data_IF_658035103928
#
_entry.id   IF_658035103928
#
_cell.length_a   1.000
_cell.length_b   1.000
_cell.length_c   1.000
_cell.angle_alpha   90.00
_cell.angle_beta   90.00
_cell.angle_gamma   90.00
#
_symmetry.space_group_name_H-M   'P 1'
#
loop_
_entity.id
_entity.type
_entity.pdbx_description
1 polymer ?
#
# COMPACT_ATOMS: atom_id res chain seq x y z
N UNK A 1 11.53 21.57 13.96
CA UNK A 1 10.79 20.61 13.84
C UNK A 1 11.57 20.16 12.26
N UNK A 2 11.11 20.63 11.70
CA UNK A 2 11.70 20.48 10.21
C UNK A 2 13.21 19.76 9.95
N UNK A 3 14.13 20.97 10.62
CA UNK A 3 15.81 20.61 10.63
C UNK A 3 15.66 19.36 11.32
N UNK A 4 15.31 18.99 11.97
CA UNK A 4 15.18 17.79 12.61
C UNK A 4 14.56 16.33 12.28
N UNK A 5 13.39 16.66 11.19
CA UNK A 5 12.89 15.52 10.42
C UNK A 5 13.79 15.50 9.45
N UNK A 6 14.29 16.22 8.61
CA UNK A 6 15.15 16.52 7.45
C UNK A 6 16.44 15.19 7.61
N UNK A 7 16.95 15.28 9.26
CA UNK A 7 18.48 14.40 9.62
C UNK A 7 18.01 12.82 9.48
N UNK A 8 16.72 12.55 9.92
CA UNK A 8 16.24 11.55 9.41
C UNK A 8 16.42 10.53 8.42
N UNK A 9 17.01 9.48 8.37
CA UNK A 9 17.53 8.64 7.07
C UNK A 9 16.04 8.03 6.81
N UNK A 10 15.72 8.15 5.79
CA UNK A 10 14.73 7.39 5.18
C UNK A 10 14.42 5.74 5.42
N UNK A 11 15.85 5.17 5.67
CA UNK A 11 15.98 3.59 5.58
C UNK A 11 15.15 3.58 7.51
N UNK A 12 15.87 4.65 8.37
CA UNK A 12 14.94 4.34 9.71
C UNK A 12 13.70 4.72 9.48
N UNK A 13 12.90 5.79 8.72
CA UNK A 13 11.49 5.27 8.78
C UNK A 13 10.76 3.87 7.89
N UNK A 14 11.13 3.59 7.17
CA UNK A 14 10.89 2.47 6.95
C UNK A 14 10.81 1.24 7.88
N UNK A 15 11.97 1.01 8.77
CA UNK A 15 12.10 0.30 9.57
C UNK A 15 10.94 0.93 10.76
N UNK A 16 11.00 1.91 11.24
CA UNK A 16 9.89 2.38 11.67
C UNK A 16 8.27 1.97 11.79
N UNK A 17 8.22 1.83 10.64
CA UNK A 17 6.73 1.48 10.09
C UNK A 17 6.69 -0.02 9.53
N UNK A 18 7.62 -0.61 9.21
CA UNK A 18 7.67 -2.18 9.49
C UNK A 18 7.45 -2.63 10.80
N UNK A 19 8.26 -2.10 11.93
CA UNK A 19 7.99 -2.29 13.55
C UNK A 19 6.30 -2.90 13.79
N UNK A 20 5.65 -1.91 13.27
CA UNK A 20 4.26 -1.72 13.82
C UNK A 20 3.51 -2.94 14.15
N UNK A 21 3.85 -3.97 12.75
CA UNK A 21 3.30 -5.40 12.41
C UNK A 21 3.52 -5.95 13.46
N UNK A 22 4.84 -6.10 14.04
CA UNK A 22 5.16 -7.27 14.66
C UNK A 22 5.18 -6.69 16.25
N UNK A 23 4.28 -5.68 16.43
CA UNK A 23 4.03 -5.42 17.40
C UNK A 23 2.33 -5.98 18.06
N UNK A 24 1.87 -5.95 16.65
CA UNK A 24 0.50 -6.83 16.42
C UNK A 24 -0.03 -7.93 16.22
N UNK A 25 0.66 -8.14 15.40
CA UNK A 25 0.67 -9.49 14.24
C UNK A 25 1.86 -10.54 15.32
N UNK A 26 1.22 -11.84 16.00
CA UNK A 26 2.04 -12.88 16.12
C UNK A 26 2.38 -13.72 15.06
N UNK A 27 1.23 -13.80 13.96
CA UNK A 27 1.27 -14.74 13.03
C UNK A 27 1.20 -14.06 11.35
N UNK A 28 0.58 -15.06 10.34
CA UNK A 28 0.63 -15.10 9.08
C UNK A 28 -0.37 -13.42 8.97
N UNK A 29 0.37 -12.76 8.41
CA UNK A 29 -1.13 -11.50 7.57
C UNK A 29 -1.86 -11.58 6.96
N UNK A 30 -3.27 -11.32 6.56
CA UNK A 30 -3.69 -10.74 5.41
C UNK A 30 -3.22 -9.82 4.78
N UNK A 31 -2.58 -9.72 3.92
CA UNK A 31 -1.96 -8.63 3.22
C UNK A 31 -3.09 -7.98 2.13
N UNK A 32 -2.78 -6.70 1.62
CA UNK A 32 -3.76 -5.98 1.07
C UNK A 32 -2.16 -5.04 0.37
N UNK A 33 -2.36 -4.53 -1.57
CA UNK A 33 -1.35 -3.59 -1.81
C UNK A 33 -2.20 -2.60 -2.41
N UNK A 34 -1.94 -1.43 -2.69
CA UNK A 34 -2.68 -0.38 -3.30
C UNK A 34 -1.94 0.93 -3.77
N UNK A 35 -1.93 1.64 -4.47
CA UNK A 35 -1.23 3.39 -5.07
C UNK A 35 -2.82 4.35 -4.64
N UNK A 36 -1.87 5.23 -4.56
CA UNK A 36 -2.50 6.23 -4.30
C UNK A 36 -1.71 7.46 -4.70
N UNK A 37 -2.04 8.12 -5.58
CA UNK A 37 -1.84 9.54 -5.68
C UNK A 37 -1.51 11.32 -4.89
N UNK A 38 -0.03 11.49 -4.48
CA UNK A 38 -1.22 13.17 -3.62
C UNK A 38 -0.37 13.71 -4.39
N UNK A 39 -1.07 15.31 -4.27
CA UNK A 39 -0.94 16.19 -4.99
C UNK A 39 0.37 16.97 -4.79
N UNK A 40 1.09 17.84 -5.76
CA UNK A 40 2.37 18.63 -5.13
C UNK A 40 1.75 19.75 -5.34
N UNK A 41 2.30 20.45 -4.50
CA UNK A 41 1.55 21.85 -3.36
C UNK A 41 2.39 23.00 -4.18
N UNK A 42 3.53 22.72 -4.78
CA UNK A 42 4.28 23.68 -5.73
C UNK A 42 4.28 23.55 -7.16
N UNK A 43 3.63 22.25 -7.95
CA UNK A 43 3.31 22.61 -9.76
C UNK A 43 2.41 23.46 -9.44
N UNK A 44 2.35 24.45 -9.71
CA UNK A 44 1.92 26.16 -10.16
C UNK A 44 0.70 25.38 -11.47
N UNK A 45 -0.44 25.57 -10.87
CA UNK A 45 -1.24 24.83 -11.54
C UNK A 45 -1.78 25.77 -12.96
N UNK A 46 -1.47 26.98 -13.10
CA UNK A 46 -1.66 28.13 -14.06
C UNK A 46 -0.43 27.56 -15.02
N UNK A 47 0.78 26.73 -14.87
CA UNK A 47 1.86 26.96 -15.55
C UNK A 47 1.36 25.46 -16.18
N UNK A 48 1.14 24.31 -15.19
CA UNK A 48 0.84 22.93 -15.78
C UNK A 48 -0.54 22.85 -17.29
N UNK A 49 -1.35 23.77 -16.80
CA UNK A 49 -2.52 23.93 -17.32
C UNK A 49 -1.73 24.57 -19.05
N UNK A 50 -1.41 25.69 -19.09
CA UNK A 50 -0.66 26.16 -19.80
C UNK A 50 0.40 25.81 -21.05
N UNK A 51 0.64 24.70 -20.19
CA UNK A 51 2.34 23.85 -21.05
C UNK A 51 1.45 22.66 -21.31
N UNK A 52 0.37 22.65 -20.85
CA UNK A 52 -0.48 20.88 -21.04
C UNK A 52 0.06 19.79 -20.24
N UNK A 53 0.78 19.99 -19.68
CA UNK A 53 1.26 19.14 -18.83
C UNK A 53 0.76 18.44 -17.84
N UNK A 54 0.34 17.14 -17.73
CA UNK A 54 -0.16 16.65 -16.54
C UNK A 54 0.46 17.12 -15.40
N UNK A 55 -0.74 17.22 -14.30
CA UNK A 55 -0.07 17.79 -13.00
C UNK A 55 0.76 16.88 -12.40
N UNK A 56 1.99 16.96 -12.11
CA UNK A 56 3.16 16.44 -11.02
C UNK A 56 2.61 16.06 -9.77
N UNK A 57 2.36 14.36 -9.71
CA UNK A 57 1.90 13.76 -8.70
C UNK A 57 2.84 13.39 -8.03
N UNK A 58 2.99 12.65 -6.46
CA UNK A 58 4.01 12.02 -6.45
C UNK A 58 2.91 10.87 -5.67
N UNK A 59 2.97 9.56 -6.24
CA UNK A 59 2.99 8.07 -5.94
C UNK A 59 3.35 7.56 -4.66
N UNK A 60 2.14 6.92 -4.25
CA UNK A 60 2.76 5.89 -3.04
C UNK A 60 2.02 4.63 -2.85
N UNK A 61 2.63 4.25 -3.16
CA UNK A 61 2.06 2.32 -2.98
C UNK A 61 2.31 1.97 -1.80
N UNK A 62 1.32 1.18 -1.08
CA UNK A 62 1.55 0.52 0.59
C UNK A 62 0.89 -0.84 0.21
N UNK A 63 1.41 -1.88 1.42
CA UNK A 63 1.49 -2.91 1.77
C UNK A 63 0.91 -2.76 2.97
N UNK A 64 -0.64 -3.42 3.34
CA UNK A 64 -0.89 -3.38 4.73
C UNK A 64 -1.36 -4.38 4.98
N UNK A 65 -1.74 -4.78 6.40
CA UNK A 65 -2.57 -5.93 6.57
C UNK A 65 -3.99 -5.30 7.19
N UNK A 66 -5.19 -6.61 6.26
CA UNK A 66 -6.19 -6.28 6.33
C UNK A 66 -7.20 -6.24 7.42
N UNK A 67 -6.10 -6.97 8.19
CA UNK A 67 -6.45 -6.82 9.92
C UNK A 67 -6.93 -5.91 10.48
N UNK A 68 -5.67 -5.42 10.67
CA UNK A 68 -5.41 -4.30 11.80
C UNK A 68 -5.50 -2.77 11.17
N UNK A 69 -5.61 -2.95 9.13
CA UNK A 69 -5.31 -1.76 8.85
C UNK A 69 -4.01 -1.06 9.16
N UNK A 70 -2.91 -1.34 9.64
CA UNK A 70 -1.85 -0.85 9.43
C UNK A 70 -0.90 -1.19 8.45
N UNK A 71 -0.13 -0.28 7.91
CA UNK A 71 0.46 0.05 6.66
C UNK A 71 1.94 -0.93 7.22
N UNK A 72 2.68 -1.76 6.58
CA UNK A 72 4.01 -2.55 6.80
C UNK A 72 4.94 -2.15 5.76
N UNK A 73 4.83 -1.85 4.80
CA UNK A 73 5.60 -1.59 3.49
C UNK A 73 5.05 -0.21 2.69
N UNK A 74 5.75 0.67 2.74
CA UNK A 74 5.77 1.98 1.76
C UNK A 74 6.73 2.27 0.22
N UNK A 75 6.59 2.24 -1.00
CA UNK A 75 7.09 2.84 -1.67
C UNK A 75 6.52 3.93 -2.70
N UNK A 76 7.41 5.06 -2.49
CA UNK A 76 7.47 6.19 -2.85
C UNK A 76 7.86 6.36 -4.37
N UNK A 77 6.92 7.20 -5.69
CA UNK A 77 7.57 7.25 -6.44
C UNK A 77 6.96 9.11 -7.11
N UNK A 78 8.28 9.54 -7.44
CA UNK A 78 8.26 10.69 -8.07
C UNK A 78 7.43 11.42 -9.73
N UNK A 79 7.24 11.58 -10.16
CA UNK A 79 6.65 12.51 -11.58
C UNK A 79 8.58 12.12 -12.23
N UNK A 80 8.21 11.33 -13.40
CA UNK A 80 7.23 10.49 -14.27
C UNK A 80 7.15 9.34 -13.11
N UNK A 81 5.60 8.86 -12.95
CA UNK A 81 5.22 7.52 -12.10
C UNK A 81 4.94 6.67 -13.39
N UNK A 82 6.18 5.61 -13.26
CA UNK A 82 5.38 4.12 -14.09
C UNK A 82 4.18 3.38 -13.23
N UNK A 83 3.76 2.24 -13.86
CA UNK A 83 3.02 1.16 -13.49
C UNK A 83 3.54 0.62 -12.55
N UNK A 84 2.42 0.62 -11.39
CA UNK A 84 2.10 -0.48 -10.58
C UNK A 84 3.04 -1.88 -10.53
N UNK A 85 2.62 -2.40 -11.43
CA UNK A 85 3.23 -3.64 -11.98
C UNK A 85 5.32 -3.70 -11.75
N UNK A 86 5.50 -2.18 -11.88
CA UNK A 86 6.87 -2.07 -12.48
C UNK A 86 7.41 -2.22 -11.05
N UNK A 87 6.55 -1.79 -9.59
CA UNK A 87 7.30 -1.22 -8.32
C UNK A 87 7.03 -2.56 -7.30
N UNK A 88 5.98 -3.49 -7.82
CA UNK A 88 5.31 -4.29 -7.05
C UNK A 88 6.64 -5.31 -6.38
N UNK A 89 7.35 -5.79 -6.95
CA UNK A 89 8.93 -6.36 -6.55
C UNK A 89 9.22 -5.79 -5.10
N UNK A 90 9.74 -4.39 -5.24
CA UNK A 90 10.02 -3.51 -4.34
C UNK A 90 9.51 -3.80 -2.93
N UNK A 91 8.04 -3.33 -3.19
CA UNK A 91 7.15 -3.43 -2.62
C UNK A 91 7.13 -4.61 -1.55
N UNK A 92 6.96 -6.07 -2.89
CA UNK A 92 6.13 -6.73 -1.52
C UNK A 92 8.18 -7.51 -1.18
N UNK A 93 8.97 -7.28 -1.96
CA UNK A 93 10.20 -7.35 -0.62
C UNK A 93 10.12 -6.96 0.44
N UNK A 94 9.85 -6.19 0.51
CA UNK A 94 9.81 -5.16 1.79
C UNK A 94 8.84 -5.74 2.56
N UNK A 95 7.52 -5.80 2.43
CA UNK A 95 6.72 -6.86 2.96
C UNK A 95 6.74 -7.66 3.68
N UNK A 96 8.12 -8.80 2.71
CA UNK A 96 8.43 -10.01 3.20
C UNK A 96 9.46 -9.79 4.22
N UNK A 97 10.37 -9.08 4.41
CA UNK A 97 11.49 -8.52 4.99
C UNK A 97 10.67 -7.94 6.52
N UNK A 98 9.25 -7.59 7.12
CA UNK A 98 9.04 -6.88 7.96
C UNK A 98 7.57 -8.23 8.58
N UNK A 99 7.06 -9.06 7.79
CA UNK A 99 6.14 -9.80 8.00
C UNK A 99 5.76 -11.24 7.27
N UNK A 100 5.44 -12.21 7.67
CA UNK A 100 4.77 -13.34 7.16
C UNK A 100 3.54 -13.43 6.35
N UNK A 101 3.03 -13.46 5.06
CA UNK A 101 1.82 -13.71 4.53
C UNK A 101 1.25 -14.54 4.48
N UNK A 102 -0.45 -14.81 4.81
CA UNK A 102 -1.05 -16.26 4.38
C UNK A 102 -1.51 -15.60 2.43
N UNK A 103 -2.25 -14.92 2.87
CA UNK A 103 -2.99 -13.94 1.58
C UNK A 103 -2.55 -13.17 1.00
N UNK A 104 -2.79 -12.38 -0.13
CA UNK A 104 -2.43 -10.82 -0.53
C UNK A 104 -3.52 -10.84 -1.54
N UNK A 105 -4.24 -9.93 -1.35
CA UNK A 105 -5.27 -9.39 -2.25
C UNK A 105 -4.80 -8.09 -2.98
N UNK A 106 -4.74 -7.95 -4.52
CA UNK A 106 -4.47 -6.50 -4.92
C UNK A 106 -5.73 -6.91 -6.01
N UNK A 107 -5.24 -5.36 -6.63
CA UNK A 107 -6.15 -4.98 -7.57
C UNK A 107 -5.97 -6.02 -8.97
N UNK A 108 -7.03 -5.98 -9.59
CA UNK A 108 -7.29 -6.48 -11.14
C UNK A 108 -6.02 -5.58 -12.45
N UNK A 109 -5.86 -4.56 -11.30
CA UNK A 109 -4.31 -3.53 -12.26
C UNK A 109 -3.14 -4.57 -12.28
N UNK A 110 -3.07 -5.46 -11.01
CA UNK A 110 -1.94 -6.18 -10.61
C UNK A 110 -2.09 -7.81 -11.51
N UNK A 111 -2.75 -7.93 -12.65
CA UNK A 111 -3.47 -8.98 -12.98
C UNK A 111 -2.07 -9.58 -14.32
N UNK A 112 -1.37 -10.08 -13.71
CA UNK A 112 -0.15 -10.58 -14.75
C UNK A 112 0.04 -11.84 -13.38
N UNK A 113 0.82 -12.90 -15.06
CA UNK A 113 1.21 -14.47 -14.18
C UNK A 113 2.63 -14.27 -13.39
N UNK A 114 3.39 -13.39 -13.98
CA UNK A 114 4.91 -13.29 -13.02
C UNK A 114 4.37 -12.46 -11.84
N UNK A 115 3.54 -11.87 -11.17
CA UNK A 115 3.14 -11.05 -10.01
C UNK A 115 2.73 -11.74 -9.15
N UNK A 116 1.56 -12.64 -9.59
CA UNK A 116 1.26 -14.16 -9.28
C UNK A 116 2.15 -15.45 -8.97
N UNK A 117 3.31 -15.51 -10.04
CA UNK A 117 4.43 -16.27 -9.53
C UNK A 117 4.86 -16.13 -8.62
N UNK A 118 5.56 -14.69 -8.41
CA UNK A 118 6.10 -13.88 -7.29
C UNK A 118 5.42 -13.79 -5.53
N UNK A 119 4.50 -13.73 -5.69
CA UNK A 119 3.36 -14.37 -4.46
C UNK A 119 3.69 -15.60 -3.81
N UNK A 120 3.36 -16.67 -5.36
CA UNK A 120 3.08 -17.82 -4.76
C UNK A 120 4.22 -18.61 -4.72
N UNK A 121 5.58 -18.24 -5.50
CA UNK A 121 7.28 -18.43 -5.06
C UNK A 121 7.40 -18.40 -3.11
N UNK A 122 6.92 -17.12 -2.71
CA UNK A 122 6.69 -17.61 -1.01
C UNK A 122 5.62 -18.13 -0.12
N UNK A 123 4.79 -19.06 -0.90
CA UNK A 123 3.66 -19.81 -0.50
C UNK A 123 2.52 -19.27 0.35
N UNK A 124 2.46 -18.23 -0.75
CA UNK A 124 1.43 -16.71 -0.13
C UNK A 124 0.29 -17.11 -0.97
N UNK A 125 -0.92 -16.95 -0.77
CA UNK A 125 -2.12 -17.24 -1.85
C UNK A 125 -2.13 -15.34 -2.43
N UNK A 126 -2.24 -15.93 -3.94
CA UNK A 126 -2.23 -14.45 -4.09
C UNK A 126 -4.13 -14.43 -4.87
N UNK A 127 -4.90 -13.37 -4.33
CA UNK A 127 -6.27 -13.05 -4.70
C UNK A 127 -5.99 -11.66 -5.48
N UNK A 128 -6.09 -12.07 -6.81
CA UNK A 128 -6.01 -10.58 -7.87
C UNK A 128 -7.01 -11.65 -8.88
N UNK A 129 -8.27 -10.46 -9.11
CA UNK A 129 -9.34 -10.68 -10.37
C UNK A 129 -8.63 -10.86 -11.88
N UNK A 130 -8.84 -11.68 -12.54
CA UNK A 130 -8.27 -12.12 -13.90
C UNK A 130 -9.35 -10.36 -14.78
N UNK A 131 -7.86 -9.72 -15.68
CA UNK A 131 -9.38 -8.59 -16.60
C UNK A 131 -10.31 -9.15 -17.06
N UNK A 132 -9.77 -10.27 -18.10
CA UNK A 132 -11.10 -10.68 -18.90
C UNK A 132 -11.26 -11.89 -18.84
N UNK A 133 -12.30 -11.37 -17.80
CA UNK A 133 -13.48 -12.96 -17.03
C UNK A 133 -14.29 -13.22 -18.40
N UNK A 134 -14.73 -12.68 -19.62
CA UNK A 134 -15.53 -12.68 -20.48
C UNK A 134 -15.06 -13.78 -21.37
N UNK A 135 -13.83 -14.46 -21.91
CA UNK A 135 -13.42 -15.25 -22.28
C UNK A 135 -13.38 -16.62 -21.71
N UNK A 136 -13.32 -17.89 -22.36
CA UNK A 136 -13.35 -18.98 -21.93
C UNK A 136 -12.34 -19.23 -21.27
N UNK A 137 -11.97 -20.20 -20.41
CA UNK A 137 -10.85 -20.24 -19.46
C UNK A 137 -9.38 -20.94 -19.63
N UNK A 138 -10.14 -21.54 -21.07
CA UNK A 138 -8.74 -22.00 -22.05
C UNK A 138 -8.21 -21.24 -22.78
N UNK A 139 -8.67 -19.75 -22.92
CA UNK A 139 -7.79 -18.78 -23.50
C UNK A 139 -6.80 -17.95 -22.61
N UNK A 140 -7.53 -17.97 -21.36
CA UNK A 140 -6.60 -17.57 -20.11
C UNK A 140 -5.09 -17.97 -20.29
N UNK A 141 -4.07 -17.02 -20.44
CA UNK A 141 -2.53 -17.39 -20.28
C UNK A 141 -2.45 -17.17 -19.04
N UNK A 142 -1.57 -17.98 -18.82
CA UNK A 142 -1.00 -18.49 -17.21
C UNK A 142 -1.48 -19.51 -16.47
N UNK A 143 -0.30 -20.12 -15.89
CA UNK A 143 -1.16 -20.74 -14.99
C UNK A 143 -2.22 -20.47 -13.42
N UNK A 144 -1.74 -19.27 -12.88
CA UNK A 144 -2.21 -18.69 -11.26
C UNK A 144 -3.42 -18.36 -11.71
N UNK A 145 -3.54 -17.60 -13.41
CA UNK A 145 -4.40 -16.47 -13.66
C UNK A 145 -5.63 -17.75 -14.00
N UNK A 146 -5.24 -18.84 -14.63
CA UNK A 146 -6.45 -19.96 -14.84
C UNK A 146 -6.89 -20.61 -13.53
N UNK A 147 -5.83 -20.46 -12.56
CA UNK A 147 -6.53 -20.83 -11.39
C UNK A 147 -7.56 -20.12 -10.81
N UNK A 148 -7.32 -18.42 -10.53
CA UNK A 148 -8.02 -17.42 -10.30
C UNK A 148 -9.46 -17.52 -10.98
N UNK A 149 -9.48 -17.49 -12.20
CA UNK A 149 -10.74 -17.67 -12.80
C UNK A 149 -11.63 -18.72 -11.99
N UNK A 150 -11.30 -20.05 -11.99
CA UNK A 150 -11.94 -21.01 -11.18
C UNK A 150 -11.92 -20.77 -9.87
N UNK A 151 -11.05 -20.22 -8.58
CA UNK A 151 -11.11 -20.12 -6.93
C UNK A 151 -11.19 -19.42 -6.52
N UNK A 152 -11.56 -17.91 -7.41
CA UNK A 152 -11.09 -16.86 -6.85
C UNK A 152 -12.77 -16.37 -5.89
N UNK A 153 -12.66 -16.31 -4.51
CA UNK A 153 -13.16 -16.07 -3.62
C UNK A 153 -13.64 -14.47 -3.57
N UNK A 154 -14.62 -14.16 -3.82
CA UNK A 154 -14.74 -12.62 -3.75
C UNK A 154 -14.86 -12.20 -2.39
N UNK A 155 -15.42 -13.28 -1.49
CA UNK A 155 -15.34 -12.22 0.15
C UNK A 155 -13.97 -12.00 0.74
N UNK A 156 -12.98 -12.75 0.50
CA UNK A 156 -11.61 -12.37 0.45
C UNK A 156 -11.12 -11.13 -0.03
N UNK A 157 -12.00 -10.75 -1.20
CA UNK A 157 -11.50 -9.89 -2.33
C UNK A 157 -11.86 -8.52 -1.79
N UNK A 158 -13.03 -8.97 -1.46
CA UNK A 158 -13.62 -7.58 -1.09
C UNK A 158 -13.06 -6.77 0.23
N UNK A 159 -11.94 -7.52 0.81
CA UNK A 159 -10.97 -6.77 2.07
C UNK A 159 -10.28 -6.08 1.68
N UNK A 160 -10.08 -6.18 0.46
CA UNK A 160 -9.17 -4.65 -0.27
C UNK A 160 -9.37 -3.33 -0.03
N UNK A 161 -10.82 -3.38 -0.07
CA UNK A 161 -11.61 -2.18 0.01
C UNK A 161 -11.07 -1.20 1.57
N UNK A 162 -10.10 -1.91 2.20
CA UNK A 162 -10.15 -1.72 3.32
C UNK A 162 -8.54 -0.48 3.28
N UNK A 163 -7.60 -0.59 1.91
CA UNK A 163 -6.59 -0.20 1.43
C UNK A 163 -7.02 1.46 1.07
N UNK A 164 -8.17 1.32 0.64
CA UNK A 164 -8.88 2.83 0.10
C UNK A 164 -9.09 3.42 1.28
N UNK A 165 -9.85 2.78 2.38
CA UNK A 165 -9.65 3.27 3.73
C UNK A 165 -8.68 4.05 4.14
N UNK A 166 -7.99 2.98 3.85
CA UNK A 166 -6.72 3.85 4.67
C UNK A 166 -5.60 5.01 4.31
N UNK A 167 -5.90 4.64 2.40
CA UNK A 167 -5.56 5.56 2.40
C UNK A 167 -6.67 7.29 2.02
N UNK A 168 -7.88 7.06 2.04
CA UNK A 168 -8.90 7.82 2.75
C UNK A 168 -8.65 8.64 4.34
N UNK A 169 -8.35 7.86 4.78
CA UNK A 169 -8.07 8.14 6.49
C UNK A 169 -6.63 9.31 6.63
N UNK A 170 -5.80 8.58 5.90
CA UNK A 170 -4.21 9.47 5.62
C UNK A 170 -4.47 10.60 4.83
N UNK A 171 -5.18 11.01 4.05
CA UNK A 171 -5.58 12.30 2.91
C UNK A 171 -6.20 13.13 3.83
N UNK A 172 -7.48 12.85 4.51
CA UNK A 172 -8.22 13.34 5.48
C UNK A 172 -8.01 14.17 6.88
N UNK A 173 -6.77 13.29 7.04
CA UNK A 173 -6.15 13.03 8.57
C UNK A 173 -4.97 14.48 8.26
N UNK A 174 -3.95 13.91 7.03
CA UNK A 174 -2.97 14.89 7.45
C UNK A 174 -2.32 15.24 5.88
N UNK A 175 -3.87 15.84 5.07
CA UNK A 175 -3.45 16.11 3.69
C UNK A 175 -3.24 15.36 2.55
N UNK A 176 -4.08 15.63 1.63
CA UNK A 176 -3.86 14.98 0.33
C UNK A 176 -2.79 16.27 -0.32
N UNK A 177 -2.11 17.25 -0.42
CA UNK A 177 -1.36 17.93 -0.63
C UNK A 177 0.04 17.71 -0.32
N UNK A 178 1.10 17.78 -1.04
CA UNK A 178 2.40 17.97 -0.42
C UNK A 178 3.04 19.08 -0.10
N UNK A 179 3.44 19.54 0.96
CA UNK A 179 4.26 20.68 1.18
C UNK A 179 5.73 20.73 0.92
N UNK A 180 6.16 19.91 0.51
CA UNK A 180 7.71 19.73 0.58
C UNK A 180 8.02 20.11 -0.92
N UNK A 181 9.18 20.65 -1.30
CA UNK A 181 9.57 21.25 -2.55
C UNK A 181 10.53 20.18 -3.09
N UNK A 182 11.46 19.85 -2.67
CA UNK A 182 12.79 18.40 -2.66
C UNK A 182 11.69 16.74 -3.00
N UNK A 183 12.29 16.49 -3.47
CA UNK A 183 11.67 14.93 -3.89
C UNK A 183 12.22 14.09 -2.46
N UNK A 184 13.31 14.00 -1.97
CA UNK A 184 13.76 13.61 -0.69
C UNK A 184 12.66 14.11 0.34
N UNK A 185 12.05 14.83 0.96
CA UNK A 185 11.67 15.49 1.34
C UNK A 185 10.35 15.66 1.50
N UNK A 186 9.68 15.18 0.06
CA UNK A 186 8.28 14.72 0.01
C UNK A 186 7.95 13.39 0.04
N UNK A 187 9.07 12.62 -0.11
CA UNK A 187 9.00 10.55 0.33
C UNK A 187 9.63 10.94 2.20
N UNK A 188 9.96 11.65 2.88
CA UNK A 188 10.34 11.94 4.12
C UNK A 188 8.99 12.82 4.72
N UNK A 189 8.18 13.37 3.93
CA UNK A 189 6.79 13.74 4.69
C UNK A 189 5.82 12.78 4.30
N UNK A 190 5.39 12.02 3.17
CA UNK A 190 4.59 10.93 3.48
C UNK A 190 4.94 9.81 3.75
N UNK A 191 6.19 9.79 4.30
CA UNK A 191 6.52 8.36 5.31
C UNK A 191 6.40 8.77 6.83
N UNK A 192 6.46 10.42 7.36
CA UNK A 192 6.07 10.76 8.75
C UNK A 192 4.35 10.37 8.60
N UNK A 193 3.75 10.78 7.49
CA UNK A 193 2.33 11.00 7.42
C UNK A 193 1.55 9.40 7.68
N UNK A 194 2.50 8.10 7.11
CA UNK A 194 2.35 6.89 7.16
C UNK A 194 2.67 6.21 8.58
N UNK A 195 3.81 7.11 9.51
CA UNK A 195 3.89 6.58 10.65
C UNK A 195 2.75 7.44 11.78
N UNK A 196 2.43 8.49 11.40
CA UNK A 196 1.35 9.11 12.19
C UNK A 196 -0.04 8.31 12.28
N UNK A 197 -0.13 7.94 11.15
CA UNK A 197 -1.39 6.82 10.45
C UNK A 197 -1.54 5.98 11.36
N UNK A 198 -0.17 5.19 10.97
CA UNK A 198 -0.01 3.59 12.06
C UNK A 198 0.41 4.39 13.88
N UNK A 199 1.12 5.11 14.18
CA UNK A 199 0.23 5.45 15.56
C UNK A 199 -1.01 5.43 15.89
N UNK A 200 -1.65 6.45 14.86
CA UNK A 200 -2.90 6.55 15.96
C UNK A 200 -4.01 5.72 15.45
N UNK A 201 -3.50 4.43 14.64
CA UNK A 201 -4.27 3.29 14.62
C UNK A 201 -3.82 2.43 15.55
N UNK A 202 -3.00 2.50 15.85
CA UNK A 202 -2.58 1.33 17.08
C UNK A 202 -3.19 2.13 18.43
N UNK A 203 -3.15 3.47 18.92
CA UNK A 203 -3.95 4.02 19.89
C UNK A 203 -5.61 3.64 19.80
N UNK A 204 -6.21 3.37 18.56
CA UNK A 204 -7.81 2.81 17.94
C UNK A 204 -7.94 1.66 18.24
N UNK A 205 -6.96 0.79 18.40
CA UNK A 205 -6.81 -0.99 18.64
C UNK A 205 -6.44 -0.94 20.18
N UNK A 206 -5.81 -0.55 20.47
CA UNK A 206 -5.33 -0.36 22.01
C UNK A 206 -6.50 -0.23 22.87
N UNK A 207 -7.41 0.86 22.15
CA UNK A 207 -8.27 1.79 23.07
C UNK A 207 -9.34 0.62 22.88
N UNK A 208 -9.97 -0.23 21.84
CA UNK A 208 -11.10 -0.81 21.30
C UNK A 208 -10.56 -2.43 22.75
N UNK A 209 -9.41 -2.51 22.35
CA UNK A 209 -8.92 -3.64 23.58
C UNK A 209 -9.29 -3.32 24.79
N UNK A 210 -8.91 -2.27 25.78
CA UNK A 210 -8.92 -1.90 26.61
C UNK A 210 -10.65 -1.80 26.81
N UNK A 211 -11.48 -1.12 25.91
CA UNK A 211 -13.00 -1.52 26.26
C UNK A 211 -13.70 -3.00 26.38
N UNK A 212 -12.99 -3.66 25.23
CA UNK A 212 -13.40 -4.97 25.56
C UNK A 212 -13.06 -5.86 27.27
N UNK A 213 -12.04 -5.76 27.44
CA UNK A 213 -11.68 -6.49 28.33
C UNK A 213 -12.21 -6.05 29.81
N UNK A 214 -12.91 -4.67 30.01
CA UNK A 214 -13.84 -3.97 30.93
C UNK A 214 -14.95 -4.32 31.17
N UNK A 215 -15.16 -5.33 29.72
CA UNK A 215 -17.22 -5.79 30.21
C UNK A 215 -16.85 -7.07 31.21
N UNK A 216 -17.94 -6.76 31.88
CA UNK A 216 -17.83 -7.82 33.42
C UNK A 216 -18.27 -9.38 32.79
#
# INVERSE_FOLDING_TARGET
LQKAAARISQGILHVAIGRFIGIISTGKIFAGADATGFENRHAAPYYTYRCNLRHAFTKMSAGSDMKSQLICAVVIQHHPVSHDIKHFSKLFSQMKNVTTMQIMVLDKGYDAEPIHKMIRDENVISMIPVRNRGCLISRTKGRYRKLMRREFDETLYHERNKTETIFSVIKRRFDSEIKSYDNTMKTKELLYRVLAYNCHRMCMISLVYVMISRKP
#
